data_IF_857883956869
#
_entry.id   IF_857883956869
#
_cell.length_a   1.000
_cell.length_b   1.000
_cell.length_c   1.000
_cell.angle_alpha   90.00
_cell.angle_beta   90.00
_cell.angle_gamma   90.00
#
_symmetry.space_group_name_H-M   'P 1'
#
loop_
_entity.id
_entity.type
_entity.pdbx_description
1 polymer ?
#
# COMPACT_ATOMS: atom_id res chain seq x y z
N UNK A 1 -28.21 -26.12 10.91
CA UNK A 1 -27.64 -25.43 9.63
C UNK A 1 -25.66 -24.95 10.56
N UNK A 2 -24.62 -24.65 10.29
CA UNK A 2 -23.54 -24.25 10.95
C UNK A 2 -23.02 -23.05 10.43
N UNK A 3 -22.92 -22.03 10.75
CA UNK A 3 -23.03 -20.64 10.24
C UNK A 3 -21.20 -20.59 9.72
N UNK A 4 -20.94 -20.03 8.80
CA UNK A 4 -19.46 -20.02 7.99
C UNK A 4 -19.23 -19.12 7.61
N UNK A 5 -17.83 -18.26 7.77
CA UNK A 5 -17.47 -17.05 7.67
C UNK A 5 -18.12 -16.80 6.06
N UNK A 6 -18.14 -15.21 5.83
CA UNK A 6 -18.43 -14.64 4.29
C UNK A 6 -17.07 -15.16 3.73
N UNK A 7 -17.73 -15.40 2.06
CA UNK A 7 -16.46 -15.61 1.26
C UNK A 7 -15.59 -15.00 1.07
N UNK A 8 -13.98 -15.00 1.01
CA UNK A 8 -12.90 -14.09 0.71
C UNK A 8 -12.70 -13.49 1.92
N UNK A 9 -12.88 -13.99 3.53
CA UNK A 9 -12.59 -13.33 4.68
C UNK A 9 -12.43 -14.50 5.51
N UNK A 10 -11.38 -14.32 6.31
CA UNK A 10 -10.38 -15.04 7.15
C UNK A 10 -10.56 -14.78 8.36
N UNK A 11 -10.73 -15.64 9.85
CA UNK A 11 -10.90 -15.55 11.36
C UNK A 11 -9.08 -15.38 11.31
N UNK A 12 -8.41 -14.48 12.27
CA UNK A 12 -7.04 -15.04 12.58
C UNK A 12 -7.35 -15.13 13.93
N UNK A 13 -6.82 -16.51 14.11
CA UNK A 13 -6.72 -17.30 15.24
C UNK A 13 -5.66 -17.01 16.18
N UNK A 14 -5.69 -17.29 17.58
CA UNK A 14 -4.37 -17.89 18.33
C UNK A 14 -3.68 -18.94 17.61
N UNK A 15 -2.21 -18.80 17.79
CA UNK A 15 -1.14 -19.25 16.99
C UNK A 15 -0.74 -18.38 15.37
N UNK A 16 -1.73 -17.96 15.23
CA UNK A 16 -1.60 -17.03 14.04
C UNK A 16 -1.57 -15.40 14.16
N UNK A 17 -2.74 -15.44 15.19
CA UNK A 17 -2.52 -13.94 15.41
C UNK A 17 -1.27 -13.17 16.35
N UNK A 18 -0.06 -14.04 16.93
CA UNK A 18 0.78 -13.72 17.42
C UNK A 18 1.99 -13.48 15.77
N UNK A 19 1.73 -14.04 15.09
CA UNK A 19 2.57 -13.62 13.91
C UNK A 19 2.53 -12.17 13.30
N UNK A 20 0.70 -11.87 13.41
CA UNK A 20 0.39 -10.02 13.11
C UNK A 20 0.63 -9.54 14.11
N UNK A 21 0.72 -10.00 15.26
CA UNK A 21 1.47 -8.98 16.26
C UNK A 21 2.78 -8.50 16.41
N UNK A 22 3.05 -9.44 16.30
CA UNK A 22 5.21 -9.42 15.81
C UNK A 22 5.13 -8.35 14.55
N UNK A 23 4.13 -8.71 13.12
CA UNK A 23 4.56 -7.68 12.13
C UNK A 23 4.03 -6.38 12.56
N UNK A 24 2.91 -6.31 13.40
CA UNK A 24 2.84 -4.45 13.62
C UNK A 24 3.42 -3.99 14.34
N UNK A 25 3.79 -5.00 15.86
CA UNK A 25 4.74 -4.29 16.22
C UNK A 25 6.16 -3.53 16.31
N UNK A 26 6.47 -4.68 14.96
CA UNK A 26 7.61 -4.25 14.89
C UNK A 26 7.58 -2.64 13.32
N UNK A 27 6.67 -2.48 12.75
CA UNK A 27 5.86 -1.97 11.80
C UNK A 27 6.10 -0.05 13.03
N UNK A 28 5.39 -0.76 14.34
CA UNK A 28 5.04 0.92 14.75
C UNK A 28 6.82 0.95 15.22
N UNK A 29 7.64 0.35 15.97
CA UNK A 29 8.95 0.88 16.47
C UNK A 29 9.43 1.69 15.09
N UNK A 30 9.69 0.43 14.80
CA UNK A 30 10.62 1.15 12.65
C UNK A 30 9.94 2.56 12.60
N UNK A 31 8.26 2.63 12.31
CA UNK A 31 7.65 3.57 11.71
C UNK A 31 8.01 5.17 12.98
N UNK A 32 7.96 4.99 14.37
CA UNK A 32 8.36 5.81 15.52
C UNK A 32 9.84 6.75 15.21
N UNK A 33 10.79 5.55 14.85
CA UNK A 33 12.16 6.05 14.69
C UNK A 33 12.16 6.92 13.49
N UNK A 34 11.25 6.77 12.45
CA UNK A 34 11.04 7.54 11.38
C UNK A 34 10.22 8.56 11.78
N UNK A 35 9.63 9.12 12.91
CA UNK A 35 8.72 10.03 13.56
C UNK A 35 7.51 9.82 12.30
N UNK A 36 7.10 8.75 12.17
CA UNK A 36 5.69 8.61 11.67
C UNK A 36 4.77 8.08 12.99
N UNK A 37 3.27 9.04 13.05
CA UNK A 37 2.92 8.59 14.12
C UNK A 37 1.07 7.68 13.79
N UNK A 38 0.68 7.78 14.75
CA UNK A 38 -0.28 6.55 14.34
C UNK A 38 -1.19 6.99 14.25
N UNK A 39 -2.56 7.17 12.47
CA UNK A 39 -3.91 7.38 12.68
C UNK A 39 -4.89 6.11 12.34
N UNK A 40 -5.84 6.45 12.71
CA UNK A 40 -6.69 5.89 12.49
C UNK A 40 -8.17 6.43 11.81
N UNK A 41 -8.68 6.01 11.01
CA UNK A 41 -9.82 6.41 10.28
C UNK A 41 -10.76 5.29 10.30
N UNK A 42 -12.35 6.19 9.94
CA UNK A 42 -13.72 5.12 9.87
C UNK A 42 -13.41 3.88 8.70
N UNK A 43 -13.47 2.62 8.88
CA UNK A 43 -13.56 1.60 8.39
C UNK A 43 -14.84 2.02 7.16
N UNK A 44 -15.57 2.62 6.86
CA UNK A 44 -16.58 3.04 6.17
C UNK A 44 -16.27 4.48 5.87
N UNK A 45 -16.49 4.81 4.24
CA UNK A 45 -15.85 6.32 3.74
C UNK A 45 -17.40 6.80 3.17
N UNK A 46 -17.44 7.66 2.92
CA UNK A 46 -18.49 8.28 1.55
C UNK A 46 -17.55 7.81 0.22
N UNK A 47 -18.18 7.60 -0.39
CA UNK A 47 -18.02 6.82 -1.84
C UNK A 47 -17.76 7.34 -2.54
N UNK A 48 -17.59 9.22 -2.53
CA UNK A 48 -16.84 10.07 -3.65
C UNK A 48 -15.90 10.72 -3.10
N UNK A 49 -15.49 9.92 -1.33
CA UNK A 49 -13.78 10.54 -1.04
C UNK A 49 -13.16 9.81 -2.17
N UNK A 50 -13.50 7.89 -1.79
CA UNK A 50 -12.75 7.27 -2.98
C UNK A 50 -12.67 7.45 -4.23
N UNK A 51 -14.12 7.54 -4.69
CA UNK A 51 -14.37 7.52 -6.32
C UNK A 51 -13.09 8.61 -6.88
N UNK A 52 -13.35 9.96 -6.20
CA UNK A 52 -12.81 11.23 -6.89
C UNK A 52 -10.72 11.02 -6.36
N UNK A 53 -10.91 10.16 -5.55
CA UNK A 53 -9.31 10.19 -5.15
C UNK A 53 -8.52 8.58 -6.02
N UNK A 54 -8.74 7.22 -5.94
CA UNK A 54 -8.62 6.68 -6.67
C UNK A 54 -9.07 6.48 -8.27
N UNK A 55 -9.92 7.09 -9.00
CA UNK A 55 -10.24 7.54 -10.07
C UNK A 55 -11.36 6.07 -10.62
N UNK A 56 -12.17 6.96 -11.13
CA UNK A 56 -13.70 6.35 -11.83
C UNK A 56 -13.51 5.59 -12.72
N UNK A 57 -12.22 5.75 -13.25
CA UNK A 57 -12.41 4.39 -14.21
C UNK A 57 -11.56 3.23 -13.77
N UNK A 58 -11.19 2.75 -12.71
CA UNK A 58 -9.89 1.85 -12.25
C UNK A 58 -11.03 0.87 -11.54
N UNK A 59 -10.41 -0.63 -11.54
CA UNK A 59 -11.50 -1.73 -11.15
C UNK A 59 -11.71 -1.46 -10.32
N UNK A 60 -10.94 -1.22 -9.22
CA UNK A 60 -11.49 -1.13 -7.95
C UNK A 60 -13.29 0.00 -8.11
N UNK A 61 -12.88 1.03 -8.19
CA UNK A 61 -14.27 1.99 -8.21
C UNK A 61 -15.47 1.47 -8.51
N UNK A 62 -15.26 1.03 -10.16
CA UNK A 62 -15.99 0.02 -11.00
C UNK A 62 -16.53 -1.14 -10.63
N UNK A 63 -15.81 -1.75 -10.01
CA UNK A 63 -16.02 -3.18 -9.77
C UNK A 63 -15.52 -3.67 -8.64
N UNK A 64 -14.87 -3.17 -7.72
CA UNK A 64 -14.73 -4.06 -6.24
C UNK A 64 -14.94 -2.99 -5.28
N UNK A 65 -15.52 -2.28 -5.32
CA UNK A 65 -16.18 -1.45 -4.02
C UNK A 65 -17.34 -2.07 -2.87
N UNK A 66 -17.43 -2.24 -2.04
CA UNK A 66 -18.28 -2.40 -1.37
C UNK A 66 -19.14 -1.37 -0.61
N UNK A 67 -19.98 -0.95 -1.81
CA UNK A 67 -20.71 0.17 -1.37
C UNK A 67 -22.29 0.39 -1.31
N UNK A 68 -22.49 1.24 -0.36
CA UNK A 68 -24.25 0.94 0.14
C UNK A 68 -24.84 2.52 0.79
N UNK A 69 -26.19 2.34 0.59
CA UNK A 69 -26.82 3.68 1.42
C UNK A 69 -27.27 3.15 2.81
N UNK A 70 -26.58 4.28 3.55
CA UNK A 70 -27.11 4.58 5.26
C UNK A 70 -28.39 4.19 5.65
N UNK A 71 -28.63 4.43 6.52
CA UNK A 71 -30.05 4.80 7.38
C UNK A 71 -30.49 6.17 6.76
N UNK A 72 -29.92 7.35 6.71
CA UNK A 72 -29.80 8.49 6.07
C UNK A 72 -29.46 9.06 4.69
N UNK A 73 -29.77 7.71 3.44
CA UNK A 73 -29.52 8.25 2.05
C UNK A 73 -27.93 8.35 1.87
N UNK A 74 -27.20 8.67 2.42
CA UNK A 74 -25.78 8.57 2.05
C UNK A 74 -25.29 7.35 1.48
N UNK A 75 -24.57 7.48 0.19
CA UNK A 75 -23.58 6.76 -0.54
C UNK A 75 -22.38 6.46 0.04
N UNK A 76 -22.64 5.83 0.67
CA UNK A 76 -21.15 5.07 1.56
C UNK A 76 -20.21 3.76 0.92
N UNK A 77 -18.51 3.65 1.44
CA UNK A 77 -18.71 2.32 0.83
C UNK A 77 -17.99 1.94 2.39
N UNK A 78 -17.17 0.41 2.08
CA UNK A 78 -16.28 0.47 3.04
C UNK A 78 -14.97 0.42 2.46
N UNK A 79 -14.07 0.68 2.94
CA UNK A 79 -12.65 1.49 2.85
C UNK A 79 -11.94 0.89 1.84
N UNK A 80 -11.72 0.73 0.52
CA UNK A 80 -10.82 0.01 -0.21
C UNK A 80 -9.31 -0.25 -0.08
N UNK A 81 -8.91 0.93 0.33
CA UNK A 81 -7.71 1.32 0.60
C UNK A 81 -7.31 2.47 1.70
N UNK A 82 -6.18 2.95 2.42
CA UNK A 82 -5.89 3.66 3.11
C UNK A 82 -5.68 5.77 2.93
N UNK A 83 -5.28 5.74 1.43
CA UNK A 83 -4.64 6.73 1.75
C UNK A 83 -5.69 7.66 1.48
N UNK A 84 -6.53 7.26 0.27
CA UNK A 84 -7.91 8.75 0.67
C UNK A 84 -8.27 8.89 1.63
N UNK A 85 -9.07 7.63 2.66
CA UNK A 85 -9.60 8.67 3.77
C UNK A 85 -8.59 9.36 5.12
N UNK A 86 -7.10 8.89 4.95
CA UNK A 86 -6.37 9.46 5.58
C UNK A 86 -6.27 11.49 4.35
N UNK A 87 -6.03 11.39 3.55
CA UNK A 87 -6.07 12.69 2.96
C UNK A 87 -7.16 13.44 3.35
N UNK A 88 -8.36 12.62 3.29
CA UNK A 88 -9.65 13.46 3.54
C UNK A 88 -9.53 13.88 5.14
N UNK A 89 -8.83 13.07 6.24
CA UNK A 89 -8.84 13.58 7.90
C UNK A 89 -7.68 14.64 8.04
N UNK A 90 -6.79 14.21 7.12
CA UNK A 90 -5.89 15.48 6.69
C UNK A 90 -6.53 16.82 6.64
N UNK A 91 -7.28 17.01 5.09
CA UNK A 91 -8.24 18.44 5.30
C UNK A 91 -9.18 18.96 6.30
N UNK A 92 -9.85 17.48 6.08
CA UNK A 92 -11.44 17.89 7.46
C UNK A 92 -10.40 18.26 8.99
N UNK A 93 -9.67 17.83 9.38
CA UNK A 93 -8.70 18.14 10.92
C UNK A 93 -8.05 19.42 10.77
N UNK A 94 -7.79 20.06 9.18
CA UNK A 94 -6.95 21.09 8.98
C UNK A 94 -5.39 21.04 9.56
N UNK A 95 -4.83 19.72 9.18
CA UNK A 95 -3.34 19.02 9.38
C UNK A 95 -2.49 19.88 8.92
N UNK A 96 -2.72 20.86 7.76
CA UNK A 96 -2.08 21.13 6.76
C UNK A 96 -1.88 23.07 7.93
N UNK A 97 -2.37 22.87 8.60
CA UNK A 97 -2.04 24.31 9.98
C UNK A 97 -0.80 24.39 10.28
N UNK A 98 -0.44 26.03 10.08
CA UNK A 98 1.07 26.04 10.33
C UNK A 98 1.59 26.11 11.58
N UNK A 99 0.72 24.92 12.58
CA UNK A 99 1.03 24.59 14.08
C UNK A 99 1.34 23.14 13.95
N UNK A 100 1.66 22.21 12.82
CA UNK A 100 1.50 20.83 12.38
C UNK A 100 3.28 20.79 11.65
N UNK A 101 4.13 20.40 11.95
CA UNK A 101 5.57 20.20 11.71
C UNK A 101 5.34 19.71 10.36
N UNK A 102 6.01 19.84 8.93
CA UNK A 102 6.10 19.44 7.76
C UNK A 102 7.26 18.47 7.58
N UNK A 103 7.34 17.38 6.72
CA UNK A 103 5.93 16.68 6.50
C UNK A 103 5.52 16.36 7.59
N UNK A 104 4.00 16.12 7.69
CA UNK A 104 3.28 15.85 8.59
C UNK A 104 3.02 14.15 8.01
N UNK A 105 3.37 13.66 9.16
CA UNK A 105 4.52 11.85 8.96
C UNK A 105 3.44 11.06 9.46
N UNK A 106 2.97 10.55 8.81
CA UNK A 106 1.41 9.69 9.66
C UNK A 106 0.99 8.04 8.88
N UNK A 107 1.32 6.97 9.96
CA UNK A 107 1.11 5.35 9.20
C UNK A 107 -0.30 4.92 10.15
N UNK A 108 -1.28 4.17 9.51
CA UNK A 108 -2.14 3.22 9.75
C UNK A 108 -1.44 1.89 9.74
N UNK A 109 -2.88 1.18 10.51
CA UNK A 109 -2.59 -0.46 10.41
C UNK A 109 -4.49 -0.68 10.09
N UNK A 110 -4.90 -1.49 9.66
CA UNK A 110 -6.18 -1.79 9.79
C UNK A 110 -6.90 -2.44 8.90
N UNK A 111 -7.74 -3.08 8.53
CA UNK A 111 -8.65 -3.48 7.41
C UNK A 111 -9.14 -2.75 6.46
N UNK A 112 -8.96 -3.57 5.21
CA UNK A 112 -9.56 -2.96 3.48
C UNK A 112 -10.67 -4.44 3.04
N UNK A 113 -11.16 -3.13 1.99
CA UNK A 113 -12.67 -4.32 1.86
C UNK A 113 -12.23 -4.12 0.39
N UNK A 114 -12.42 -5.00 -0.74
CA UNK A 114 -12.26 -5.21 -2.23
C UNK A 114 -12.92 -6.28 -2.61
N UNK A 115 -14.18 -6.22 -3.34
CA UNK A 115 -14.96 -7.33 -3.85
C UNK A 115 -13.94 -8.27 -5.31
N UNK A 116 -12.76 -8.87 -4.74
CA UNK A 116 -12.25 -9.65 -5.91
C UNK A 116 -12.72 -10.88 -5.59
N UNK A 117 -11.87 -11.59 -7.10
CA UNK A 117 -11.90 -13.00 -6.56
C UNK A 117 -10.85 -13.78 -5.50
N UNK A 118 -11.56 -14.32 -4.58
CA UNK A 118 -10.59 -14.51 -3.12
C UNK A 118 -9.52 -15.80 -4.27
N UNK A 119 -7.93 -16.02 -3.56
CA UNK A 119 -6.90 -16.54 -3.87
C UNK A 119 -5.96 -16.36 -3.19
N UNK A 120 -4.90 -17.16 -2.70
CA UNK A 120 -3.94 -16.80 -1.52
C UNK A 120 -3.39 -15.47 -1.60
N UNK A 121 -3.42 -15.03 -0.47
CA UNK A 121 -2.83 -13.39 -0.89
C UNK A 121 -3.68 -12.19 -0.72
N UNK A 122 -4.89 -12.88 -1.34
CA UNK A 122 -5.77 -12.15 -1.84
C UNK A 122 -7.04 -12.38 -1.31
N UNK A 123 -7.85 -11.20 -0.56
CA UNK A 123 -9.16 -11.58 0.21
C UNK A 123 -10.05 -10.50 -0.06
N UNK A 124 -11.06 -10.57 0.09
CA UNK A 124 -12.42 -9.63 0.62
C UNK A 124 -11.86 -8.80 1.27
N UNK A 125 -11.80 -9.29 2.43
CA UNK A 125 -11.34 -8.68 3.91
C UNK A 125 -9.96 -9.06 3.74
N UNK A 126 -9.23 -7.59 3.83
CA UNK A 126 -7.59 -7.63 4.12
C UNK A 126 -6.80 -6.35 4.69
N UNK A 127 -5.75 -6.74 5.21
CA UNK A 127 -5.20 -6.14 6.29
C UNK A 127 -3.74 -4.76 5.51
N UNK A 128 -3.95 -3.14 5.72
CA UNK A 128 -2.93 -2.89 5.40
C UNK A 128 -1.63 -2.43 6.42
N UNK A 129 -0.87 -2.39 6.02
CA UNK A 129 0.23 -1.22 6.72
C UNK A 129 0.17 -0.20 6.15
N UNK A 130 -0.19 0.91 6.33
CA UNK A 130 0.55 2.22 4.89
C UNK A 130 1.02 3.50 5.91
N UNK A 131 1.75 4.42 5.30
CA UNK A 131 2.72 5.75 5.67
C UNK A 131 2.14 6.77 4.30
N UNK A 132 1.54 7.78 5.34
CA UNK A 132 1.61 8.72 4.34
C UNK A 132 2.74 10.21 5.10
N UNK A 133 3.12 10.82 4.38
CA UNK A 133 4.06 12.22 4.50
C UNK A 133 3.33 13.44 3.44
N UNK A 134 2.96 14.31 4.24
CA UNK A 134 2.00 15.16 3.11
C UNK A 134 2.92 16.70 3.74
N UNK A 135 3.53 17.58 2.69
CA UNK A 135 4.13 18.74 2.81
C UNK A 135 5.22 19.24 2.11
N UNK A 136 5.78 17.95 1.73
CA UNK A 136 6.97 17.96 0.80
C UNK A 136 7.38 17.74 -0.40
N UNK A 137 7.73 18.69 -1.09
CA UNK A 137 8.03 18.38 -2.09
C UNK A 137 9.39 18.25 -2.29
N UNK A 138 9.85 17.88 -1.41
CA UNK A 138 11.42 17.45 -1.37
C UNK A 138 12.06 16.02 -1.96
N UNK A 139 12.60 15.09 -2.80
CA UNK A 139 12.97 14.09 -3.47
C UNK A 139 13.39 13.36 -2.04
N UNK A 140 14.23 13.94 -0.91
CA UNK A 140 14.43 13.19 0.35
C UNK A 140 13.76 12.97 0.88
N UNK A 141 12.29 12.86 0.67
CA UNK A 141 11.03 12.56 1.46
C UNK A 141 10.85 11.20 0.59
N UNK A 142 11.04 11.11 -0.36
CA UNK A 142 10.42 10.05 -1.26
C UNK A 142 12.03 8.63 -1.16
N UNK A 143 12.81 9.67 -0.64
CA UNK A 143 13.85 7.68 -0.75
C UNK A 143 13.89 7.89 0.98
N UNK A 144 13.76 8.40 1.66
CA UNK A 144 13.81 8.50 3.01
C UNK A 144 11.92 7.36 3.53
N UNK A 145 11.35 7.77 2.69
CA UNK A 145 9.86 6.68 3.19
C UNK A 145 10.07 5.92 2.31
N UNK A 146 11.12 5.23 1.44
CA UNK A 146 11.44 3.99 1.01
C UNK A 146 12.48 3.07 1.61
N UNK A 147 13.60 4.03 2.06
CA UNK A 147 14.75 3.44 2.87
C UNK A 147 13.66 2.99 4.39
N UNK A 148 12.96 3.87 5.08
CA UNK A 148 12.37 2.93 6.01
C UNK A 148 11.35 2.05 5.73
N UNK A 149 10.77 1.48 4.60
CA UNK A 149 10.19 0.29 4.40
C UNK A 149 11.09 -0.71 4.18
N UNK A 150 12.71 -0.68 3.19
CA UNK A 150 13.85 -1.35 3.30
C UNK A 150 14.34 -1.87 4.72
N UNK A 151 14.07 -0.81 5.42
CA UNK A 151 14.67 -1.28 6.93
C UNK A 151 13.49 -2.13 7.40
N UNK A 152 12.41 -2.00 7.38
CA UNK A 152 11.31 -2.60 8.31
C UNK A 152 11.47 -4.20 7.86
N UNK A 153 10.96 -3.68 6.51
CA UNK A 153 11.56 -5.56 5.56
C UNK A 153 12.88 -6.21 6.16
N UNK A 154 13.65 -5.65 6.62
CA UNK A 154 15.26 -5.83 6.90
C UNK A 154 14.84 -6.39 8.55
N UNK A 155 14.40 -5.99 9.21
CA UNK A 155 13.95 -5.75 10.87
C UNK A 155 12.84 -7.07 10.81
N UNK A 156 11.96 -7.71 9.83
CA UNK A 156 11.17 -8.68 9.93
C UNK A 156 12.02 -10.27 9.38
N UNK A 157 13.11 -9.67 9.28
CA UNK A 157 14.33 -10.80 8.50
C UNK A 157 14.04 -11.03 7.31
N UNK A 158 13.44 -10.46 6.27
CA UNK A 158 13.47 -10.54 4.64
C UNK A 158 14.59 -9.97 4.49
N UNK A 159 15.01 -10.76 3.27
CA UNK A 159 16.17 -10.51 2.56
C UNK A 159 16.42 -10.50 1.01
N UNK A 160 15.34 -11.78 0.19
CA UNK A 160 15.33 -11.65 -0.84
C UNK A 160 14.23 -10.63 -1.78
N UNK A 161 14.35 -9.19 -1.33
CA UNK A 161 13.92 -7.85 -1.78
C UNK A 161 14.46 -7.14 -2.85
N UNK A 162 13.53 -6.52 -4.17
CA UNK A 162 14.05 -5.73 -4.99
C UNK A 162 13.48 -4.64 -4.89
N UNK A 163 14.15 -3.70 -5.10
CA UNK A 163 13.02 -1.84 -5.58
C UNK A 163 13.20 -1.89 -6.46
N UNK A 164 11.96 -1.85 -6.81
CA UNK A 164 11.60 -1.30 -8.82
C UNK A 164 11.05 0.28 -8.36
N UNK A 165 12.19 0.76 -9.24
CA UNK A 165 11.24 2.55 -9.06
C UNK A 165 10.91 2.56 -10.31
N UNK A 166 10.14 4.01 -10.97
CA UNK A 166 9.86 4.55 -12.19
C UNK A 166 9.51 6.21 -11.93
N UNK A 167 8.99 7.06 -12.60
CA UNK A 167 8.35 8.47 -12.74
C UNK A 167 7.24 8.41 -13.79
N UNK A 168 6.11 8.54 -12.70
CA UNK A 168 5.17 9.07 -14.08
C UNK A 168 5.30 10.53 -14.50
N UNK A 169 6.31 11.51 -13.95
CA UNK A 169 6.43 13.00 -13.90
C UNK A 169 5.29 13.63 -13.75
N UNK A 170 4.95 15.03 -14.00
CA UNK A 170 3.88 15.89 -13.72
C UNK A 170 2.99 16.03 -15.22
N UNK A 171 2.29 17.09 -14.77
CA UNK A 171 0.94 17.02 -16.24
C UNK A 171 1.45 17.25 -17.09
N UNK A 172 2.81 17.97 -17.41
CA UNK A 172 3.19 18.01 -19.16
C UNK A 172 3.71 17.05 -19.38
N UNK A 173 4.74 16.15 -18.54
CA UNK A 173 5.33 14.95 -19.06
C UNK A 173 3.66 14.09 -19.50
N UNK A 174 2.70 13.88 -18.40
CA UNK A 174 1.48 12.86 -18.35
C UNK A 174 1.17 12.98 -19.81
N UNK A 175 0.52 14.56 -20.17
CA UNK A 175 0.21 14.81 -21.09
C UNK A 175 0.78 14.31 -22.53
N UNK A 176 1.85 14.57 -22.52
CA UNK A 176 2.96 14.21 -23.76
C UNK A 176 2.91 13.14 -23.52
N UNK A 177 3.09 11.95 -22.92
CA UNK A 177 3.56 10.81 -22.85
C UNK A 177 2.22 10.15 -23.34
N UNK A 178 1.26 10.52 -22.81
CA UNK A 178 -0.32 9.85 -23.19
C UNK A 178 -0.42 10.26 -24.55
N UNK A 179 -0.24 11.07 -25.48
CA UNK A 179 0.12 10.93 -26.77
C UNK A 179 0.41 10.66 -27.54
N UNK A 180 1.94 10.08 -27.29
CA UNK A 180 2.98 9.58 -27.70
C UNK A 180 2.44 7.77 -27.78
N UNK A 181 1.78 7.81 -26.25
CA UNK A 181 0.69 5.70 -26.21
C UNK A 181 0.67 6.10 -26.96
N UNK A 182 -0.88 6.92 -27.46
CA UNK A 182 -1.67 6.88 -28.06
C UNK A 182 -1.16 6.43 -29.86
N UNK A 183 -0.33 7.56 -29.98
CA UNK A 183 0.29 7.61 -31.47
C UNK A 183 0.96 6.08 -31.73
N UNK A 184 1.63 5.42 -31.04
CA UNK A 184 2.32 3.98 -30.56
C UNK A 184 1.23 3.37 -30.82
N UNK A 185 -0.02 3.18 -30.18
CA UNK A 185 -0.81 1.66 -30.09
C UNK A 185 -1.72 2.19 -30.92
N UNK A 186 -2.10 3.16 -31.47
CA UNK A 186 -3.17 3.26 -32.52
C UNK A 186 -3.51 2.43 -33.57
N UNK A 187 -1.95 2.55 -34.31
CA UNK A 187 -2.15 1.42 -35.65
C UNK A 187 -2.42 -0.34 -35.09
N UNK A 188 -2.35 -0.41 -33.94
CA UNK A 188 -2.17 -1.55 -33.41
C UNK A 188 -3.47 -1.81 -32.58
N UNK A 189 -4.37 -1.54 -32.88
CA UNK A 189 -5.99 -1.41 -31.34
C UNK A 189 -6.59 -2.62 -32.23
N UNK A 190 -6.55 -2.85 -33.63
CA UNK A 190 -7.32 -4.00 -34.18
C UNK A 190 -7.06 -5.30 -33.29
N UNK A 191 -5.42 -5.25 -33.11
CA UNK A 191 -4.71 -6.89 -32.24
C UNK A 191 -5.01 -6.66 -30.33
N UNK A 192 -4.94 -5.33 -30.25
CA UNK A 192 -4.94 -5.47 -28.92
C UNK A 192 -6.85 -6.46 -28.48
N UNK A 193 -6.87 -6.14 -26.95
CA UNK A 193 -7.40 -7.54 -26.39
C UNK A 193 -8.65 -6.20 -25.69
N UNK A 194 -9.88 -6.46 -25.91
CA UNK A 194 -11.21 -5.81 -25.66
C UNK A 194 -10.89 -4.95 -24.44
N UNK A 195 -10.20 -5.21 -23.21
CA UNK A 195 -10.04 -4.00 -22.40
C UNK A 195 -9.12 -3.33 -23.06
N UNK A 196 -7.89 -3.28 -23.25
CA UNK A 196 -7.06 -2.54 -23.72
C UNK A 196 -7.48 -1.64 -24.73
N UNK A 197 -8.34 -1.90 -26.07
CA UNK A 197 -8.98 -1.14 -26.71
C UNK A 197 -9.70 0.11 -25.69
N UNK A 198 -10.72 -0.22 -25.13
CA UNK A 198 -11.20 0.62 -24.03
C UNK A 198 -9.97 1.86 -23.17
N UNK A 199 -9.51 0.82 -22.71
CA UNK A 199 -7.87 1.71 -22.12
C UNK A 199 -7.35 2.87 -22.90
N UNK A 200 -7.01 2.23 -24.37
CA UNK A 200 -6.51 3.07 -25.08
C UNK A 200 -7.12 4.55 -25.60
N UNK A 201 -8.28 4.62 -25.28
CA UNK A 201 -8.82 5.84 -25.53
C UNK A 201 -9.29 6.79 -24.03
N UNK A 202 -9.30 6.02 -23.15
CA UNK A 202 -9.73 6.53 -21.50
C UNK A 202 -8.76 6.84 -20.93
N UNK A 203 -7.80 5.74 -21.10
CA UNK A 203 -6.16 5.90 -19.87
C UNK A 203 -5.26 5.04 -20.74
N UNK A 204 -4.48 5.13 -21.59
CA UNK A 204 -3.57 4.69 -22.29
C UNK A 204 -2.39 4.15 -21.57
N UNK A 205 -1.98 4.93 -20.44
CA UNK A 205 -0.64 4.12 -19.50
C UNK A 205 -1.38 2.95 -19.01
N UNK A 206 -2.97 2.76 -18.41
CA UNK A 206 -3.39 1.14 -18.15
C UNK A 206 -3.03 0.38 -19.11
N UNK A 207 -2.81 0.42 -20.46
CA UNK A 207 -2.76 -0.62 -21.27
C UNK A 207 -1.46 -0.72 -21.30
N UNK A 208 -0.14 -1.05 -20.24
CA UNK A 208 1.05 -0.87 -19.98
C UNK A 208 1.03 -1.99 -18.62
N UNK A 209 -0.02 -1.98 -18.12
CA UNK A 209 -0.25 -3.00 -17.09
C UNK A 209 -0.74 -4.04 -17.78
N UNK A 210 -1.62 -4.45 -18.65
CA UNK A 210 -2.16 -5.19 -19.14
C UNK A 210 -0.93 -7.11 -18.92
N UNK A 211 -2.16 -7.84 -18.55
CA UNK A 211 -1.53 -9.13 -18.28
C UNK A 211 -2.28 -9.73 -19.24
N UNK A 212 -2.20 -9.82 -20.81
CA UNK A 212 -3.32 -10.36 -22.17
C UNK A 212 -1.74 -10.15 -22.76
N UNK A 213 -1.50 -11.64 -23.46
CA UNK A 213 -0.20 -11.96 -23.98
C UNK A 213 -0.29 -11.07 -25.30
N UNK A 214 -1.61 -10.60 -26.04
CA UNK A 214 -2.02 -10.12 -26.70
C UNK A 214 -1.16 -8.31 -26.74
N UNK A 215 -1.19 -7.84 -25.67
CA UNK A 215 -0.83 -6.75 -25.63
C UNK A 215 0.12 -6.65 -25.09
N UNK A 216 1.06 -7.69 -24.12
CA UNK A 216 2.44 -7.73 -23.89
C UNK A 216 3.79 -7.50 -24.94
N UNK A 217 2.87 -8.30 -26.05
CA UNK A 217 4.21 -8.05 -27.43
C UNK A 217 4.44 -6.40 -27.74
N UNK A 218 2.81 -5.34 -27.59
CA UNK A 218 2.76 -3.96 -27.21
C UNK A 218 3.84 -3.61 -26.46
N UNK A 219 3.35 -3.65 -25.96
CA UNK A 219 3.82 -3.01 -23.82
C UNK A 219 5.20 -3.06 -23.97
N UNK A 220 5.75 -4.37 -24.88
CA UNK A 220 7.64 -4.49 -24.66
C UNK A 220 8.06 -3.25 -25.52
N UNK A 221 7.73 -2.57 -26.27
CA UNK A 221 8.48 -2.41 -27.59
C UNK A 221 8.09 -0.76 -27.28
N UNK A 222 6.82 -0.19 -26.13
CA UNK A 222 6.22 1.09 -25.91
C UNK A 222 7.39 2.14 -25.90
N UNK A 223 7.19 3.12 -26.03
CA UNK A 223 8.12 4.23 -26.27
C UNK A 223 7.99 4.39 -24.27
N UNK A 224 9.52 4.69 -23.68
CA UNK A 224 9.96 4.55 -22.64
C UNK A 224 9.31 6.89 -21.82
N UNK A 225 8.25 6.33 -20.42
CA UNK A 225 8.00 7.37 -19.76
C UNK A 225 8.95 8.49 -19.50
N UNK A 226 9.91 7.98 -18.80
CA UNK A 226 11.53 8.80 -18.73
C UNK A 226 11.80 9.55 -19.96
N UNK A 227 11.55 9.31 -21.48
CA UNK A 227 11.86 9.82 -22.14
C UNK A 227 11.21 11.23 -23.13
N UNK A 228 10.11 11.25 -22.03
CA UNK A 228 8.54 12.14 -21.64
C UNK A 228 8.89 13.66 -20.94
N UNK A 229 9.65 13.09 -19.77
CA UNK A 229 9.72 13.94 -18.16
C UNK A 229 10.16 14.95 -18.61
N UNK A 230 9.46 16.28 -18.04
CA UNK A 230 9.57 17.44 -17.84
C UNK A 230 11.06 17.79 -17.40
N UNK A 231 11.61 19.25 -17.65
CA UNK A 231 12.95 19.36 -17.03
C UNK A 231 12.94 19.20 -15.45
N UNK A 232 11.68 19.75 -14.78
CA UNK A 232 11.61 19.60 -13.36
C UNK A 232 11.23 18.07 -12.88
N UNK A 233 10.57 17.46 -13.46
CA UNK A 233 10.63 15.82 -13.42
C UNK A 233 11.36 15.36 -13.78
N UNK A 234 12.54 15.17 -14.38
CA UNK A 234 13.51 14.58 -14.77
C UNK A 234 14.70 15.26 -13.31
N UNK A 235 14.86 16.89 -12.97
CA UNK A 235 15.46 16.83 -12.13
C UNK A 235 15.54 16.22 -10.52
N UNK A 236 13.63 15.83 -10.17
CA UNK A 236 13.52 15.12 -9.09
C UNK A 236 14.15 14.17 -9.34
N UNK A 237 13.59 13.02 -10.71
CA UNK A 237 13.66 11.63 -10.77
C UNK A 237 15.25 11.12 -10.28
N UNK A 238 16.26 11.86 -11.18
CA UNK A 238 17.89 12.08 -10.73
C UNK A 238 17.95 12.28 -9.78
N UNK A 239 17.74 13.42 -9.16
CA UNK A 239 17.67 13.20 -7.16
C UNK A 239 17.75 12.17 -6.47
N UNK A 240 16.68 11.81 -6.43
CA UNK A 240 15.97 10.63 -6.35
C UNK A 240 17.15 9.43 -6.20
N UNK A 241 17.69 9.00 -7.35
CA UNK A 241 18.64 7.99 -7.92
C UNK A 241 19.52 8.53 -7.47
N UNK A 242 20.33 9.79 -7.65
CA UNK A 242 21.25 9.96 -6.49
C UNK A 242 21.60 9.80 -4.74
N UNK A 243 19.82 10.31 -4.65
CA UNK A 243 19.94 10.19 -3.05
C UNK A 243 19.92 8.26 -2.75
N UNK A 244 19.26 7.57 -3.61
CA UNK A 244 19.47 6.19 -2.93
C UNK A 244 20.67 5.34 -3.77
N UNK A 245 21.51 5.95 -4.24
CA UNK A 245 23.04 5.48 -4.71
C UNK A 245 23.87 6.11 -3.38
N UNK A 246 23.78 7.08 -2.55
CA UNK A 246 24.24 7.38 -1.70
C UNK A 246 24.08 6.60 -0.38
N UNK A 247 22.80 6.19 -0.32
CA UNK A 247 22.18 5.03 1.04
C UNK A 247 22.67 3.64 0.57
N UNK A 248 23.43 3.51 -0.69
CA UNK A 248 23.66 2.14 -0.83
C UNK A 248 22.40 1.11 -0.95
N UNK A 249 21.32 1.76 -1.31
CA UNK A 249 20.05 0.65 -1.51
C UNK A 249 19.66 0.89 -3.05
N UNK A 250 20.30 -0.50 -3.29
CA UNK A 250 19.87 -1.07 -4.33
C UNK A 250 18.20 -0.87 -5.00
N UNK A 251 18.01 -0.62 -5.95
CA UNK A 251 16.63 -0.58 -7.24
C UNK A 251 17.53 -0.84 -8.16
N UNK A 252 15.77 -1.25 -9.59
CA UNK A 252 15.76 -0.91 -10.59
C UNK A 252 15.04 -0.30 -11.43
N UNK A 253 15.44 0.70 -12.45
CA UNK A 253 14.59 1.40 -12.95
C UNK A 253 13.46 0.44 -13.89
N UNK A 254 11.75 0.63 -13.80
CA UNK A 254 11.24 0.15 -14.90
C UNK A 254 10.29 1.14 -15.51
N UNK A 255 10.87 1.66 -16.92
CA UNK A 255 9.98 2.67 -17.44
C UNK A 255 8.51 2.26 -17.84
N UNK A 256 8.43 0.61 -17.63
CA UNK A 256 6.87 0.70 -17.79
C UNK A 256 6.07 -0.02 -16.57
N UNK A 257 5.93 0.61 -16.00
CA UNK A 257 5.83 0.37 -14.48
C UNK A 257 4.73 1.29 -14.36
N UNK A 258 3.51 1.03 -14.39
CA UNK A 258 2.67 2.17 -13.37
C UNK A 258 2.01 1.62 -12.80
N UNK A 259 0.91 2.54 -11.82
CA UNK A 259 0.15 2.30 -10.89
C UNK A 259 -1.44 1.69 -10.57
N UNK A 260 -2.35 1.33 -10.12
CA UNK A 260 -3.33 0.76 -10.27
C UNK A 260 -4.07 2.01 -9.77
N UNK A 261 -3.66 3.35 -9.66
CA UNK A 261 -4.64 4.82 -8.63
C UNK A 261 -3.87 5.74 -9.59
N UNK A 262 -5.16 6.86 -9.69
CA UNK A 262 -4.81 7.39 -10.35
C UNK A 262 -4.09 8.58 -10.03
N UNK A 263 -4.25 8.55 -9.05
CA UNK A 263 -3.40 10.07 -8.47
C UNK A 263 -1.90 10.22 -8.08
N UNK A 264 -1.28 9.17 -8.75
CA UNK A 264 -0.04 9.10 -8.25
C UNK A 264 0.91 10.45 -9.49
N UNK A 265 1.52 10.85 -8.98
CA UNK A 265 3.06 11.60 -9.69
C UNK A 265 3.89 11.58 -9.66
N UNK A 266 4.91 12.02 -10.80
CA UNK A 266 6.41 11.63 -10.14
C UNK A 266 6.85 10.28 -9.85
N UNK A 267 7.98 10.31 -8.57
CA UNK A 267 8.40 8.65 -8.46
C UNK A 267 7.54 7.84 -7.85
N UNK A 268 6.94 6.63 -8.11
CA UNK A 268 6.71 5.37 -7.82
C UNK A 268 7.11 4.24 -7.57
N UNK A 269 7.05 3.44 -6.70
CA UNK A 269 8.12 2.09 -6.25
C UNK A 269 7.18 1.16 -5.87
N UNK A 270 7.74 0.01 -6.43
CA UNK A 270 7.36 -0.96 -5.77
C UNK A 270 8.62 -1.55 -5.21
N UNK A 271 8.59 -2.44 -4.08
CA UNK A 271 9.38 -3.59 -3.44
C UNK A 271 8.52 -4.95 -3.55
N UNK A 272 9.35 -5.79 -4.38
CA UNK A 272 9.05 -7.02 -5.16
C UNK A 272 9.86 -8.08 -3.86
N UNK A 273 8.88 -8.68 -3.88
CA UNK A 273 9.96 -10.66 -3.20
C UNK A 273 10.32 -11.07 -4.18
N UNK A 274 11.48 -11.36 -4.14
CA UNK A 274 12.46 -12.93 -5.27
C UNK A 274 12.07 -14.06 -3.93
N UNK A 275 11.54 -14.28 -3.02
CA UNK A 275 11.43 -15.58 -2.60
C UNK A 275 10.63 -16.78 -3.52
N UNK A 276 11.38 -18.01 -3.22
CA UNK A 276 10.40 -19.13 -4.28
C UNK A 276 8.63 -18.75 -4.16
N UNK A 277 8.26 -19.11 -5.36
CA UNK A 277 6.59 -19.55 -5.49
C UNK A 277 5.77 -18.28 -5.06
N UNK A 278 6.67 -17.01 -4.80
CA UNK A 278 5.55 -15.51 -4.99
C UNK A 278 5.00 -15.55 -6.48
N UNK A 279 5.23 -15.84 -7.69
CA UNK A 279 4.55 -15.54 -8.80
C UNK A 279 3.96 -13.73 -9.00
N UNK A 280 2.83 -14.08 -9.32
CA UNK A 280 2.12 -12.72 -9.52
C UNK A 280 1.54 -11.88 -8.01
N UNK A 281 2.61 -12.71 -6.90
CA UNK A 281 1.96 -12.04 -5.50
C UNK A 281 3.45 -11.66 -5.03
N UNK A 282 4.45 -11.27 -5.55
CA UNK A 282 5.72 -10.92 -5.72
C UNK A 282 5.43 -9.32 -5.19
N UNK A 283 5.12 -8.57 -5.55
CA UNK A 283 4.75 -7.16 -5.17
C UNK A 283 3.95 -7.21 -3.66
N UNK A 284 5.23 -7.09 -2.14
CA UNK A 284 4.48 -6.99 -1.17
C UNK A 284 4.15 -5.37 -0.67
N UNK A 285 4.97 -4.72 -1.13
CA UNK A 285 4.94 -3.13 -0.63
C UNK A 285 4.96 -1.90 -2.14
N UNK A 286 4.09 -1.02 -2.11
CA UNK A 286 3.92 -0.13 -3.54
C UNK A 286 3.78 1.45 -3.21
N UNK A 287 3.77 2.02 -3.82
CA UNK A 287 3.73 3.65 -3.61
C UNK A 287 4.41 4.67 -4.11
N UNK A 288 4.47 5.48 -3.54
CA UNK A 288 5.07 7.08 -4.87
C UNK A 288 4.06 8.08 -4.34
N UNK A 289 4.69 8.81 -4.87
CA UNK A 289 4.34 10.83 -4.85
C UNK A 289 3.09 10.82 -5.34
N UNK A 290 1.71 11.79 -4.79
CA UNK A 290 0.63 12.21 -4.90
C UNK A 290 0.69 13.68 -4.74
N UNK A 291 0.53 14.82 -5.67
CA UNK A 291 0.72 15.57 -5.29
C UNK A 291 -0.57 17.06 -5.50
N UNK A 292 -1.69 16.17 -6.17
CA UNK A 292 -3.06 17.04 -6.44
C UNK A 292 -4.34 15.71 -5.45
N UNK A 293 -3.88 15.18 -5.06
CA UNK A 293 -4.46 13.83 -3.70
C UNK A 293 -5.61 15.53 -2.73
N UNK A 294 -4.88 15.60 -2.27
CA UNK A 294 -5.30 16.93 -1.13
C UNK A 294 -6.33 17.94 -1.75
N UNK A 295 -5.59 18.61 -2.86
CA UNK A 295 -6.48 19.89 -3.11
C UNK A 295 -8.16 18.83 -3.56
N UNK A 296 -7.58 17.98 -4.33
CA UNK A 296 -9.14 17.02 -4.80
C UNK A 296 -10.14 16.50 -3.99
N UNK A 297 -9.41 17.13 -2.97
CA UNK A 297 -10.80 16.41 -1.46
C UNK A 297 -10.97 18.13 -0.99
N UNK A 298 -10.44 19.32 -1.61
CA UNK A 298 -11.01 20.86 -0.99
C UNK A 298 -10.03 21.07 0.30
N UNK A 299 -8.67 20.69 -0.19
CA UNK A 299 -7.46 21.20 0.75
C UNK A 299 -6.87 22.12 -0.14
N UNK A 300 -5.59 22.54 0.85
CA UNK A 300 -4.59 23.00 -0.44
C UNK A 300 -4.01 22.49 -1.02
N UNK A 301 -3.18 23.18 -1.91
CA UNK A 301 -2.14 22.14 -2.97
C UNK A 301 -0.97 22.22 -1.66
N UNK A 302 -1.24 20.44 -1.82
CA UNK A 302 0.31 19.56 -0.53
C UNK A 302 0.60 18.07 -1.43
N UNK A 303 2.09 18.52 -1.36
CA UNK A 303 2.44 17.43 -2.00
C UNK A 303 2.24 16.14 -0.94
N UNK A 304 2.25 14.98 -1.76
CA UNK A 304 2.28 14.03 -0.85
C UNK A 304 3.17 13.01 -0.73
N UNK A 305 3.64 11.73 -0.12
CA UNK A 305 4.18 10.84 -0.52
C UNK A 305 4.08 9.43 0.27
N UNK A 306 3.85 8.03 -0.27
CA UNK A 306 3.21 6.97 0.60
C UNK A 306 3.62 5.66 0.28
N UNK A 307 3.15 4.89 1.21
CA UNK A 307 2.90 3.60 0.22
C UNK A 307 1.91 2.34 1.02
N UNK A 308 1.42 2.05 0.96
CA UNK A 308 0.87 0.40 1.56
C UNK A 308 1.63 -0.77 1.24
N UNK A 309 1.19 -1.82 2.51
CA UNK A 309 1.63 -3.07 1.51
C UNK A 309 0.70 -4.17 2.54
N UNK A 310 0.51 -5.07 2.14
CA UNK A 310 -0.76 -5.71 2.44
C UNK A 310 -0.23 -7.18 3.97
N UNK A 311 -0.69 -7.04 4.68
CA UNK A 311 0.02 -7.79 5.68
C UNK A 311 -0.22 -9.44 5.68
N UNK A 312 -1.14 -9.44 5.14
CA UNK A 312 -1.05 -11.14 4.71
C UNK A 312 -0.32 -11.97 3.41
N UNK A 313 -0.04 -10.85 2.26
CA UNK A 313 1.54 -11.01 1.86
C UNK A 313 2.38 -10.93 2.27
N UNK A 314 2.62 -10.33 3.20
CA UNK A 314 3.67 -10.04 3.95
C UNK A 314 4.11 -11.59 5.00
N UNK A 315 2.78 -11.55 5.82
CA UNK A 315 3.13 -13.53 6.21
C UNK A 315 3.41 -14.20 5.17
N UNK A 316 2.84 -14.35 4.24
CA UNK A 316 3.47 -15.65 2.97
C UNK A 316 4.88 -15.27 2.24
N UNK A 317 5.02 -14.47 2.34
CA UNK A 317 6.49 -14.07 2.49
C UNK A 317 7.63 -14.28 3.35
N UNK A 318 6.95 -13.63 4.31
CA UNK A 318 7.62 -14.37 5.65
C UNK A 318 8.08 -15.78 5.54
N UNK A 319 7.11 -16.93 5.17
CA UNK A 319 6.80 -17.84 4.90
C UNK A 319 7.60 -18.88 4.48
N UNK A 320 7.82 -18.06 3.13
CA UNK A 320 8.64 -18.51 2.22
C UNK A 320 10.50 -18.27 1.68
N UNK A 321 10.81 -17.44 3.49
CA UNK A 321 11.68 -16.91 3.12
C UNK A 321 12.31 -17.38 4.67
N UNK A 322 11.54 -18.06 4.95
CA UNK A 322 11.89 -19.24 6.75
C UNK A 322 11.43 -18.27 7.83
N UNK A 323 11.43 -16.98 7.52
CA UNK A 323 11.42 -16.36 8.80
C UNK A 323 11.32 -16.77 10.35
N UNK A 324 11.86 -16.55 11.41
CA UNK A 324 11.93 -17.27 12.32
C UNK A 324 11.19 -16.16 13.19
N UNK A 325 9.96 -16.41 13.47
CA UNK A 325 8.67 -15.17 14.20
C UNK A 325 9.20 -16.25 15.65
N UNK A 326 9.52 -14.85 16.64
CA UNK A 326 9.86 -15.20 17.67
C UNK A 326 8.47 -15.93 18.47
N UNK A 327 8.92 -16.64 19.22
CA UNK A 327 7.32 -17.24 19.97
C UNK A 327 7.28 -15.98 21.64
N UNK A 328 5.90 -15.35 21.37
CA UNK A 328 5.67 -14.57 21.88
C UNK A 328 4.60 -14.73 23.26
N UNK A 329 4.40 -16.18 23.17
CA UNK A 329 3.76 -16.48 24.68
C UNK A 329 3.93 -17.71 24.81
N UNK A 330 5.36 -17.94 25.63
CA UNK A 330 5.83 -18.85 26.14
C UNK A 330 5.42 -18.58 27.85
N UNK A 331 4.95 -19.90 28.15
CA UNK A 331 4.45 -20.06 29.51
C UNK A 331 5.92 -20.23 30.79
N UNK A 332 6.12 -19.02 31.71
CA UNK A 332 6.97 -19.15 32.58
C UNK A 332 6.70 -20.07 33.73
N UNK A 333 5.48 -19.84 34.34
CA UNK A 333 5.13 -20.86 35.00
C UNK A 333 3.60 -21.46 35.04
N UNK A 334 3.34 -22.76 35.30
CA UNK A 334 2.47 -23.72 35.32
C UNK A 334 1.91 -23.99 36.86
N UNK A 335 1.31 -23.07 37.50
CA UNK A 335 0.57 -23.77 38.97
C UNK A 335 -0.74 -24.63 38.83
N UNK A 336 -0.63 -25.40 39.46
CA UNK A 336 -1.28 -26.76 39.98
C UNK A 336 -1.60 -26.81 41.17
N UNK A 337 -2.56 -26.75 41.15
CA UNK A 337 -3.59 -26.94 42.86
C UNK A 337 -3.63 -28.28 42.91
N UNK A 338 -3.55 -29.32 44.06
CA UNK A 338 -4.01 -30.69 44.37
C UNK A 338 -4.82 -30.87 45.24
N UNK A 339 -6.25 -30.47 44.70
CA UNK A 339 -7.31 -31.05 45.47
C UNK A 339 -8.17 -29.51 45.91
N UNK A 340 -9.46 -29.35 46.32
CA UNK A 340 -10.07 -27.65 45.92
C UNK A 340 -9.80 -27.32 47.14
N UNK A 341 -9.21 -27.33 47.92
CA UNK A 341 -8.54 -26.72 49.14
C UNK A 341 -7.17 -26.04 48.81
N UNK A 342 -6.78 -26.10 48.03
CA UNK A 342 -5.35 -25.80 47.50
C UNK A 342 -5.62 -24.76 46.30
N UNK A 343 -7.65 -24.64 45.53
CA UNK A 343 -7.65 -23.76 44.18
C UNK A 343 -7.00 -22.03 45.03
N UNK A 344 -7.40 -21.94 46.04
CA UNK A 344 -7.44 -20.64 46.67
C UNK A 344 -6.01 -20.08 46.39
N UNK A 345 -5.49 -20.82 47.09
CA UNK A 345 -3.71 -21.13 47.10
C UNK A 345 -3.16 -20.69 45.99
N UNK A 346 -3.15 -21.30 44.71
CA UNK A 346 -2.54 -21.87 43.44
C UNK A 346 -3.63 -20.57 42.59
N UNK A 347 -3.95 -19.75 43.03
CA UNK A 347 -4.86 -18.72 42.54
C UNK A 347 -4.25 -17.30 43.02
N UNK A 348 -4.04 -17.36 44.24
CA UNK A 348 -3.01 -16.17 44.92
C UNK A 348 -1.82 -15.95 44.48
N UNK A 349 -0.79 -17.32 44.29
CA UNK A 349 0.67 -17.37 43.70
C UNK A 349 0.08 -17.21 41.90
N UNK A 350 -0.69 -17.24 41.73
CA UNK A 350 -0.78 -17.28 40.33
C UNK A 350 -0.64 -15.34 40.12
N UNK A 351 -1.65 -14.78 40.73
CA UNK A 351 -1.86 -13.52 40.79
C UNK A 351 -0.54 -12.83 41.60
N UNK A 352 0.23 -13.46 42.12
CA UNK A 352 1.52 -12.80 42.82
C UNK A 352 2.47 -12.44 41.61
N UNK A 353 2.61 -13.81 41.31
CA UNK A 353 3.45 -13.73 39.84
C UNK A 353 2.82 -12.89 38.66
N UNK A 354 1.94 -12.81 38.44
CA UNK A 354 1.55 -11.56 37.22
C UNK A 354 1.84 -10.38 37.79
N UNK A 355 2.04 -10.02 39.05
CA UNK A 355 2.44 -8.52 39.52
C UNK A 355 3.53 -7.91 39.37
N UNK A 356 4.97 -9.24 39.41
CA UNK A 356 6.24 -8.93 38.71
C UNK A 356 6.28 -8.73 37.69
#
# INVERSE_FOLDING_TARGET
>A
MSYQRPKGTNDILPGESEKWQFVEETARLVFRDYQYNEIRTPIFEHFEVIARSVGDTTDIVSKEMYDFYDKGERHVTLRPEGTAPIARSYVENKLFGPEYNKPYKVFYIGPMFRYERPQKGRLRQFHQIGVEAFGSANPATDVETMAMAMDFFKQLGLSQLRLVINSLGDKETRKNYRQALIDYLSPHEAELSEDSKRRLHENPLRVLDSKDKRDQQFVADAPSILDYLSPEAKAHFETVITMLDALDIPYEIDSNMVRGLDYYTHTIFEIMSEAPKMGAQATICAGGRYDHLVEELGGPQTPGFGFAMGLERLLITMEAEEVVIPALNELDAYVVGLGEATNLEALKVVQAIRNF
#
